data_IF_032535464133
#
_entry.id   IF_032535464133
#
_cell.length_a   1.000
_cell.length_b   1.000
_cell.length_c   1.000
_cell.angle_alpha   90.00
_cell.angle_beta   90.00
_cell.angle_gamma   90.00
#
_symmetry.space_group_name_H-M   'P 1'
#
loop_
_entity.id
_entity.type
_entity.pdbx_description
1 polymer ?
#
# COMPACT_ATOMS: atom_id res chain seq x y z
N UNK A 1 3.97 -17.38 -13.78
CA UNK A 1 3.40 -16.84 -12.56
C UNK A 1 2.93 -18.13 -11.85
N UNK A 2 3.83 -18.07 -10.48
CA UNK A 2 3.41 -19.73 -9.70
C UNK A 2 2.14 -19.14 -9.06
N UNK A 3 1.61 -20.21 -8.81
CA UNK A 3 0.15 -20.26 -7.95
C UNK A 3 0.60 -20.34 -6.92
N UNK A 4 0.71 -19.58 -5.79
CA UNK A 4 0.67 -20.21 -4.78
C UNK A 4 -0.18 -20.66 -3.75
N UNK A 5 -0.59 -22.00 -3.61
CA UNK A 5 -1.38 -22.79 -2.78
C UNK A 5 -1.61 -22.59 -1.80
N UNK A 6 -2.93 -22.02 -1.31
CA UNK A 6 -3.47 -21.56 0.14
C UNK A 6 -2.57 -22.54 1.09
N UNK A 7 -1.99 -22.17 2.09
CA UNK A 7 -1.54 -23.27 3.27
C UNK A 7 -2.91 -23.06 3.95
N UNK A 8 -3.59 -24.24 3.69
CA UNK A 8 -4.64 -24.83 4.93
C UNK A 8 -4.11 -24.37 6.42
N UNK A 9 -4.47 -23.73 7.04
CA UNK A 9 -3.99 -23.74 8.46
C UNK A 9 -4.14 -24.62 9.20
N UNK A 10 -3.51 -25.15 9.76
CA UNK A 10 -2.68 -26.39 10.64
C UNK A 10 -3.11 -26.37 12.04
N UNK A 11 -4.46 -27.03 12.24
CA UNK A 11 -4.87 -27.02 13.72
C UNK A 11 -3.69 -27.53 14.61
N UNK A 12 -3.50 -26.54 15.65
CA UNK A 12 -2.49 -26.59 16.49
C UNK A 12 -2.25 -27.90 16.92
N UNK A 13 -1.29 -28.71 17.12
CA UNK A 13 -1.59 -30.21 18.07
C UNK A 13 -2.26 -30.22 19.58
N UNK A 14 -1.97 -29.11 19.84
CA UNK A 14 -2.54 -28.84 20.91
C UNK A 14 -4.14 -28.75 21.28
N UNK A 15 -4.84 -28.01 20.27
CA UNK A 15 -6.04 -28.38 20.25
C UNK A 15 -6.58 -29.64 20.04
N UNK A 16 -6.19 -30.77 19.26
CA UNK A 16 -6.40 -32.03 19.60
C UNK A 16 -6.38 -32.55 20.63
N UNK A 17 -5.15 -32.35 21.25
CA UNK A 17 -4.83 -32.82 22.67
C UNK A 17 -6.26 -32.47 23.57
N UNK A 18 -6.35 -30.94 23.53
CA UNK A 18 -7.46 -30.49 24.42
C UNK A 18 -8.71 -31.32 23.94
N UNK A 19 -9.14 -31.04 22.88
CA UNK A 19 -10.64 -31.95 22.24
C UNK A 19 -10.35 -33.28 23.05
N UNK A 20 -9.66 -33.98 22.46
CA UNK A 20 -9.35 -35.47 23.63
C UNK A 20 -9.51 -35.58 24.62
N UNK A 21 -9.07 -34.24 25.79
CA UNK A 21 -9.12 -34.38 26.87
C UNK A 21 -10.74 -34.32 27.28
N UNK A 22 -11.26 -33.05 26.78
CA UNK A 22 -12.69 -32.68 27.05
C UNK A 22 -13.24 -33.44 26.45
N UNK A 23 -13.42 -34.63 25.37
CA UNK A 23 -14.26 -35.59 24.99
C UNK A 23 -14.41 -36.87 26.57
N UNK A 24 -12.85 -37.09 26.68
CA UNK A 24 -13.10 -38.36 27.95
C UNK A 24 -13.28 -38.07 29.29
N UNK A 25 -13.02 -36.14 29.58
CA UNK A 25 -13.58 -35.62 30.62
C UNK A 25 -15.14 -36.08 31.20
N UNK A 26 -15.82 -35.29 29.56
CA UNK A 26 -17.01 -35.88 29.34
C UNK A 26 -18.07 -37.29 29.61
N UNK A 27 -17.17 -38.29 29.02
CA UNK A 27 -17.52 -39.36 28.78
C UNK A 27 -17.43 -40.10 30.33
N UNK A 28 -16.42 -39.29 31.04
CA UNK A 28 -16.06 -40.01 32.46
C UNK A 28 -17.33 -39.28 33.56
N UNK A 29 -17.44 -37.50 33.22
CA UNK A 29 -18.82 -37.23 33.94
C UNK A 29 -19.58 -37.94 33.73
N UNK A 30 -20.20 -37.91 32.96
CA UNK A 30 -21.44 -38.64 32.44
C UNK A 30 -21.52 -39.89 33.13
N UNK A 31 -20.79 -40.71 32.91
CA UNK A 31 -20.51 -42.37 33.61
C UNK A 31 -20.89 -42.55 35.52
N UNK A 32 -19.91 -41.36 35.52
CA UNK A 32 -19.97 -40.94 36.97
C UNK A 32 -21.27 -40.47 37.54
N UNK A 33 -22.04 -38.92 36.82
CA UNK A 33 -23.30 -38.52 37.14
C UNK A 33 -24.24 -40.22 36.95
N UNK A 34 -24.07 -40.85 36.01
CA UNK A 34 -25.14 -41.34 36.11
C UNK A 34 -25.14 -43.33 36.81
N UNK A 35 -23.45 -43.25 37.24
CA UNK A 35 -23.24 -44.15 38.57
C UNK A 35 -24.25 -43.98 39.76
N UNK A 36 -23.28 -42.08 39.65
CA UNK A 36 -23.78 -41.85 41.53
C UNK A 36 -24.92 -42.03 42.27
N UNK A 37 -26.12 -41.11 41.24
CA UNK A 37 -27.43 -40.56 40.98
C UNK A 37 -28.30 -41.92 40.84
N UNK A 38 -28.03 -43.21 40.74
CA UNK A 38 -28.54 -44.43 40.48
C UNK A 38 -29.60 -44.21 39.73
N UNK A 39 -29.66 -43.06 38.61
CA UNK A 39 -30.59 -41.98 38.12
C UNK A 39 -30.69 -43.45 36.74
N UNK A 40 -29.77 -44.13 36.44
CA UNK A 40 -30.07 -45.47 35.28
C UNK A 40 -30.00 -44.36 33.65
N UNK A 41 -30.35 -44.58 32.47
CA UNK A 41 -30.54 -44.17 31.40
C UNK A 41 -30.85 -43.07 31.55
N UNK A 42 -31.83 -42.45 32.27
CA UNK A 42 -32.58 -41.37 32.24
C UNK A 42 -31.09 -39.80 33.10
N UNK A 43 -31.08 -40.31 33.91
CA UNK A 43 -29.36 -39.52 34.35
C UNK A 43 -28.31 -39.49 33.62
N UNK A 44 -27.95 -40.21 32.87
CA UNK A 44 -26.97 -40.40 31.23
C UNK A 44 -27.66 -39.13 30.55
N UNK A 45 -29.09 -39.18 30.07
CA UNK A 45 -29.65 -38.45 29.35
C UNK A 45 -29.49 -36.87 29.51
N UNK A 46 -29.88 -36.46 31.33
CA UNK A 46 -29.60 -35.13 31.54
C UNK A 46 -27.74 -34.93 31.42
N UNK A 47 -26.90 -35.76 32.16
CA UNK A 47 -25.77 -35.35 32.03
C UNK A 47 -25.42 -34.65 30.50
N UNK A 48 -25.62 -35.53 29.30
CA UNK A 48 -25.14 -35.45 28.14
C UNK A 48 -26.13 -33.94 27.91
N UNK A 49 -27.16 -33.97 28.19
CA UNK A 49 -28.00 -32.25 27.40
C UNK A 49 -27.22 -31.48 28.61
N UNK A 50 -26.58 -31.12 29.97
CA UNK A 50 -25.68 -30.27 30.49
C UNK A 50 -24.47 -30.09 29.64
N UNK A 51 -23.71 -30.94 29.48
CA UNK A 51 -22.53 -31.17 28.86
C UNK A 51 -22.44 -30.42 27.29
N UNK A 52 -23.68 -30.93 26.94
CA UNK A 52 -24.18 -30.07 25.41
C UNK A 52 -24.30 -28.95 25.28
N UNK A 53 -25.00 -27.98 26.65
CA UNK A 53 -25.68 -26.82 26.90
C UNK A 53 -24.31 -26.28 27.14
N UNK A 54 -23.30 -26.57 28.31
CA UNK A 54 -21.95 -26.03 28.49
C UNK A 54 -21.02 -25.79 27.21
N UNK A 55 -20.72 -26.72 26.66
CA UNK A 55 -19.84 -26.45 25.62
C UNK A 55 -20.19 -25.69 24.59
N UNK A 56 -21.63 -25.58 24.41
CA UNK A 56 -22.16 -24.55 23.29
C UNK A 56 -22.14 -22.87 23.76
N UNK A 57 -21.77 -23.16 25.23
CA UNK A 57 -21.91 -21.72 25.80
C UNK A 57 -20.20 -21.43 25.59
N UNK A 58 -19.21 -22.45 25.88
CA UNK A 58 -18.03 -22.08 26.01
C UNK A 58 -17.74 -21.74 24.20
N UNK A 59 -18.34 -22.59 23.51
CA UNK A 59 -17.51 -22.05 22.37
C UNK A 59 -18.41 -21.09 21.57
N UNK A 60 -19.83 -20.53 22.29
CA UNK A 60 -19.91 -18.92 21.74
C UNK A 60 -19.67 -17.79 22.76
N UNK A 61 -18.73 -18.24 23.92
CA UNK A 61 -17.65 -17.49 24.34
C UNK A 61 -16.04 -17.32 23.72
N UNK A 62 -15.97 -18.46 23.08
CA UNK A 62 -14.73 -18.28 22.65
C UNK A 62 -15.02 -17.83 21.18
N UNK A 63 -15.77 -17.72 20.37
CA UNK A 63 -16.36 -17.07 19.28
C UNK A 63 -17.07 -15.70 19.32
N UNK A 64 -17.40 -15.19 20.84
CA UNK A 64 -17.28 -13.84 21.07
C UNK A 64 -19.27 -13.93 20.58
N UNK A 65 -19.62 -14.88 20.43
CA UNK A 65 -21.45 -14.44 19.89
C UNK A 65 -21.65 -13.39 20.95
N UNK A 66 -22.88 -12.84 20.23
CA UNK A 66 -23.35 -11.63 21.00
C UNK A 66 -25.05 -12.18 21.27
N UNK A 67 -25.11 -12.48 22.61
CA UNK A 67 -26.14 -12.26 22.74
C UNK A 67 -27.15 -11.59 23.10
N UNK A 68 -28.38 -11.40 22.96
CA UNK A 68 -29.12 -10.19 22.33
C UNK A 68 -28.51 -8.73 22.55
N UNK A 69 -27.26 -8.75 21.29
CA UNK A 69 -26.36 -7.47 21.41
C UNK A 69 -25.05 -7.65 22.02
N UNK A 70 -25.09 -8.52 23.26
CA UNK A 70 -24.58 -7.76 24.37
C UNK A 70 -22.77 -9.04 24.39
N UNK A 71 -21.60 -9.00 24.02
CA UNK A 71 -21.04 -9.15 24.37
C UNK A 71 -20.48 -10.45 25.54
N UNK A 72 -21.24 -9.84 26.56
CA UNK A 72 -20.83 -10.45 27.99
C UNK A 72 -21.96 -11.45 28.34
N UNK A 73 -22.77 -11.42 27.40
CA UNK A 73 -23.75 -12.47 28.02
C UNK A 73 -23.23 -13.96 27.98
N UNK A 74 -22.52 -14.28 26.68
CA UNK A 74 -21.80 -15.60 26.43
C UNK A 74 -21.39 -15.90 27.90
N UNK A 75 -20.02 -14.86 28.66
CA UNK A 75 -19.11 -15.11 29.69
C UNK A 75 -19.73 -15.31 31.08
N UNK A 76 -21.21 -14.34 31.12
CA UNK A 76 -21.75 -14.63 32.10
C UNK A 76 -22.65 -15.58 32.66
N UNK A 77 -23.58 -16.56 31.45
CA UNK A 77 -23.72 -17.47 31.23
C UNK A 77 -22.91 -18.53 31.81
N UNK A 78 -21.92 -18.71 30.76
CA UNK A 78 -20.89 -19.19 31.57
C UNK A 78 -20.55 -19.45 33.24
N UNK A 79 -20.24 -18.02 33.55
CA UNK A 79 -20.21 -18.18 35.31
C UNK A 79 -21.51 -18.53 36.28
N UNK A 80 -22.52 -18.30 35.48
CA UNK A 80 -23.95 -18.29 36.30
C UNK A 80 -24.11 -20.07 36.37
N UNK A 81 -23.93 -20.95 35.10
CA UNK A 81 -23.53 -22.52 35.61
C UNK A 81 -22.58 -23.24 35.90
N UNK A 82 -21.66 -22.06 35.91
CA UNK A 82 -20.53 -22.62 36.52
C UNK A 82 -20.88 -23.09 38.57
N UNK A 83 -21.57 -21.45 38.86
CA UNK A 83 -21.27 -21.42 40.06
C UNK A 83 -22.69 -22.28 40.28
N UNK A 84 -23.68 -22.43 39.25
CA UNK A 84 -24.63 -23.58 39.34
C UNK A 84 -24.32 -25.11 40.02
N UNK A 85 -23.95 -25.71 38.84
CA UNK A 85 -23.08 -26.82 39.17
C UNK A 85 -22.17 -27.11 40.14
N UNK A 86 -21.28 -25.51 40.94
CA UNK A 86 -20.17 -25.56 42.39
C UNK A 86 -21.77 -25.91 43.18
N UNK A 87 -22.67 -24.62 43.48
CA UNK A 87 -23.76 -25.25 44.39
C UNK A 87 -24.23 -26.26 44.70
N UNK A 88 -24.68 -26.89 43.22
CA UNK A 88 -25.33 -28.47 43.25
C UNK A 88 -24.25 -29.30 43.97
N UNK A 89 -22.97 -29.42 43.85
CA UNK A 89 -21.93 -30.26 43.94
C UNK A 89 -21.73 -30.62 45.63
N UNK A 90 -21.60 -29.12 46.10
CA UNK A 90 -21.28 -28.69 47.33
C UNK A 90 -22.50 -29.27 48.06
N UNK A 91 -24.12 -29.07 47.55
CA UNK A 91 -24.83 -29.32 48.34
C UNK A 91 -25.21 -31.40 48.55
N UNK A 92 -24.98 -31.53 47.55
CA UNK A 92 -24.83 -33.09 47.47
C UNK A 92 -23.47 -33.69 48.25
N UNK A 93 -22.87 -33.09 48.14
CA UNK A 93 -21.51 -33.42 48.95
C UNK A 93 -21.55 -33.28 50.52
N UNK A 94 -22.86 -32.09 50.76
CA UNK A 94 -23.39 -32.46 52.03
C UNK A 94 -24.23 -33.52 52.51
N UNK A 95 -25.16 -33.98 51.45
CA UNK A 95 -26.08 -34.72 51.97
C UNK A 95 -25.30 -36.52 52.10
N UNK A 96 -24.42 -36.44 51.85
CA UNK A 96 -23.57 -37.77 51.26
C UNK A 96 -22.55 -38.01 52.63
N UNK A 97 -22.41 -36.61 53.69
CA UNK A 97 -21.73 -36.17 54.75
C UNK A 97 -20.31 -36.45 54.10
N UNK A 98 -20.06 -35.97 52.89
CA UNK A 98 -18.35 -36.34 52.51
C UNK A 98 -17.39 -35.11 52.29
N UNK A 99 -17.01 -35.15 53.36
CA UNK A 99 -16.14 -33.41 53.22
C UNK A 99 -15.31 -33.55 51.99
N UNK A 100 -14.54 -33.89 51.33
CA UNK A 100 -14.02 -34.38 49.95
C UNK A 100 -14.99 -33.84 49.02
N UNK A 101 -16.31 -34.38 48.70
CA UNK A 101 -17.02 -33.82 47.14
C UNK A 101 -17.93 -32.69 48.07
N UNK A 102 -18.07 -32.05 49.21
CA UNK A 102 -18.50 -30.95 49.07
C UNK A 102 -17.45 -29.79 49.16
N UNK A 103 -16.04 -30.04 48.82
CA UNK A 103 -15.03 -28.64 48.65
C UNK A 103 -14.44 -28.99 47.64
N UNK A 104 -14.07 -30.71 46.87
CA UNK A 104 -13.40 -30.97 46.08
C UNK A 104 -14.19 -30.49 44.14
N UNK A 105 -15.31 -30.99 44.44
CA UNK A 105 -15.98 -31.15 43.70
C UNK A 105 -16.11 -29.65 43.15
N UNK A 106 -16.70 -28.89 43.92
CA UNK A 106 -16.94 -27.19 43.16
C UNK A 106 -15.92 -26.72 42.91
N UNK A 107 -14.85 -26.48 43.80
CA UNK A 107 -13.12 -25.93 43.14
C UNK A 107 -12.99 -26.76 42.20
N UNK A 108 -12.82 -27.91 41.55
CA UNK A 108 -12.19 -28.22 40.07
C UNK A 108 -13.27 -27.76 39.09
N UNK A 109 -14.36 -27.60 39.39
CA UNK A 109 -15.54 -26.72 38.48
C UNK A 109 -14.74 -25.11 38.01
N UNK A 110 -14.72 -24.42 39.44
CA UNK A 110 -14.08 -23.21 39.10
C UNK A 110 -13.19 -22.73 38.33
N UNK A 111 -12.47 -23.71 38.91
CA UNK A 111 -10.95 -23.83 38.61
C UNK A 111 -10.79 -23.82 36.77
N UNK A 112 -11.51 -24.77 36.50
CA UNK A 112 -11.50 -25.47 35.38
C UNK A 112 -12.31 -23.85 34.41
N UNK A 113 -12.93 -23.53 35.24
CA UNK A 113 -13.74 -22.11 34.32
C UNK A 113 -12.60 -20.94 34.17
N UNK A 114 -12.06 -20.92 35.51
CA UNK A 114 -10.46 -19.72 35.40
C UNK A 114 -9.14 -19.99 34.22
N UNK A 115 -9.24 -21.47 34.24
CA UNK A 115 -7.88 -22.31 33.52
C UNK A 115 -8.76 -21.76 32.15
N UNK A 116 -9.77 -21.87 31.62
CA UNK A 116 -10.65 -21.75 30.69
C UNK A 116 -10.50 -20.21 30.24
N UNK A 117 -10.41 -19.65 30.58
CA UNK A 117 -10.54 -17.88 30.69
C UNK A 117 -9.39 -17.45 30.67
N UNK A 118 -8.08 -18.19 30.94
CA UNK A 118 -6.49 -17.56 30.30
C UNK A 118 -6.78 -18.22 29.05
N UNK A 119 -6.83 -19.58 28.94
CA UNK A 119 -6.59 -20.54 27.48
C UNK A 119 -7.34 -19.52 26.68
N UNK A 120 -8.49 -19.12 26.76
CA UNK A 120 -9.25 -18.06 25.69
C UNK A 120 -8.28 -16.49 25.85
N UNK A 121 -7.69 -16.29 26.89
CA UNK A 121 -6.50 -15.00 26.29
C UNK A 121 -5.18 -15.34 26.24
N UNK A 122 -4.74 -16.70 25.71
CA UNK A 122 -3.72 -17.13 24.94
C UNK A 122 -4.51 -17.29 23.52
N UNK A 123 -5.60 -17.94 23.54
CA UNK A 123 -5.61 -18.17 21.88
C UNK A 123 -6.51 -16.82 21.49
N UNK A 124 -6.36 -16.17 22.11
CA UNK A 124 -6.38 -14.79 21.49
C UNK A 124 -5.42 -14.64 21.10
N UNK A 125 -4.94 -14.28 19.02
CA UNK A 125 -3.96 -13.99 18.80
C UNK A 125 -3.57 -12.75 19.34
N UNK A 126 -2.23 -12.23 19.91
CA UNK A 126 -1.90 -11.03 19.87
C UNK A 126 -1.46 -10.11 19.16
N UNK A 127 -1.37 -10.61 18.08
CA UNK A 127 -1.51 -9.80 16.52
C UNK A 127 -2.79 -9.92 16.14
N UNK A 128 -3.66 -10.39 16.41
CA UNK A 128 -5.10 -9.75 15.70
C UNK A 128 -5.32 -8.29 16.31
N UNK A 129 -5.89 -7.38 15.02
CA UNK A 129 -5.84 -5.98 15.28
C UNK A 129 -7.32 -5.57 16.15
N UNK A 130 -7.10 -5.23 17.28
CA UNK A 130 -8.29 -3.97 17.59
C UNK A 130 -9.27 -3.72 16.81
N UNK A 131 -10.48 -3.33 17.25
CA UNK A 131 -11.78 -3.04 16.12
C UNK A 131 -11.17 -1.81 16.14
N UNK A 132 -10.59 -0.86 17.14
CA UNK A 132 -9.65 0.65 16.71
C UNK A 132 -8.86 0.34 15.39
N UNK A 133 -8.06 -0.52 15.32
CA UNK A 133 -6.82 -0.61 14.48
C UNK A 133 -7.16 -1.10 13.35
N UNK A 134 -8.30 -1.72 12.97
CA UNK A 134 -8.82 -2.74 12.22
C UNK A 134 -9.92 -1.17 11.34
N UNK A 135 -10.15 -0.67 11.84
CA UNK A 135 -11.24 0.73 11.92
C UNK A 135 -10.39 1.53 10.58
N UNK A 136 -8.87 2.31 11.63
CA UNK A 136 -7.93 2.30 10.44
C UNK A 136 -7.27 2.38 9.77
N UNK A 137 -7.03 0.73 9.65
CA UNK A 137 -6.95 0.03 8.85
C UNK A 137 -8.07 0.22 7.42
N UNK A 138 -8.92 0.18 7.56
CA UNK A 138 -10.06 0.52 6.66
C UNK A 138 -10.12 2.30 6.22
N UNK A 139 -9.63 3.31 7.35
CA UNK A 139 -9.64 4.43 6.95
C UNK A 139 -8.49 4.46 5.98
N UNK A 140 -7.08 3.94 6.37
CA UNK A 140 -6.25 4.54 5.66
C UNK A 140 -6.42 3.59 4.11
N UNK A 141 -6.74 2.57 3.94
CA UNK A 141 -7.09 1.49 2.90
C UNK A 141 -8.12 2.80 1.95
N UNK A 142 -9.36 3.15 2.46
CA UNK A 142 -10.28 4.25 1.99
C UNK A 142 -9.44 5.57 1.46
N UNK A 143 -9.14 6.20 1.68
CA UNK A 143 -8.19 7.29 1.70
C UNK A 143 -7.02 6.84 0.37
N UNK A 144 -6.07 5.62 0.74
CA UNK A 144 -5.50 5.02 -0.53
C UNK A 144 -5.84 4.60 -1.50
N UNK A 145 -7.19 4.26 -1.68
CA UNK A 145 -8.19 4.45 -2.99
C UNK A 145 -8.84 5.08 -3.60
N UNK A 146 -8.81 6.25 -3.32
CA UNK A 146 -9.39 7.71 -2.81
C UNK A 146 -8.22 8.30 -4.06
N UNK A 147 -7.09 8.63 -3.16
CA UNK A 147 -5.45 9.20 -3.74
C UNK A 147 -5.39 8.40 -5.32
N UNK A 148 -5.83 7.28 -5.40
CA UNK A 148 -5.43 6.37 -6.47
C UNK A 148 -6.23 6.48 -7.58
N UNK A 149 -7.40 6.70 -7.06
CA UNK A 149 -8.48 7.33 -8.32
C UNK A 149 -8.28 8.98 -8.47
N UNK A 150 -7.84 9.87 -7.94
CA UNK A 150 -7.41 11.03 -7.87
C UNK A 150 -6.53 11.23 -8.86
N UNK A 151 -4.94 10.44 -8.58
CA UNK A 151 -3.86 10.31 -9.34
C UNK A 151 -4.00 9.58 -11.01
N UNK A 152 -5.24 8.82 -11.07
CA UNK A 152 -5.73 7.90 -12.34
C UNK A 152 -6.40 9.00 -13.41
N UNK A 153 -7.63 9.79 -12.42
CA UNK A 153 -8.34 10.81 -13.49
C UNK A 153 -7.26 11.65 -13.83
N UNK A 154 -6.10 12.28 -12.65
CA UNK A 154 -5.26 13.47 -13.26
C UNK A 154 -4.73 13.02 -14.67
N UNK A 155 -3.89 11.51 -14.64
CA UNK A 155 -3.61 11.04 -15.56
C UNK A 155 -3.72 10.90 -16.82
N UNK A 156 -5.28 10.39 -16.59
CA UNK A 156 -6.32 10.69 -17.63
C UNK A 156 -6.56 11.99 -18.70
N UNK A 157 -6.32 13.21 -17.84
CA UNK A 157 -6.34 14.08 -18.20
C UNK A 157 -4.85 14.62 -19.46
N UNK A 158 -3.91 14.60 -18.48
CA UNK A 158 -2.42 14.84 -19.06
C UNK A 158 -2.61 13.98 -20.24
N UNK A 159 -3.31 12.58 -20.52
CA UNK A 159 -2.86 11.68 -21.58
C UNK A 159 -3.58 12.57 -22.66
N UNK A 160 -5.27 12.66 -22.38
CA UNK A 160 -5.82 13.44 -23.27
C UNK A 160 -5.46 14.89 -24.03
N UNK A 161 -4.58 15.40 -23.15
CA UNK A 161 -4.09 16.79 -23.44
C UNK A 161 -3.06 16.47 -24.33
N UNK A 162 -2.19 15.58 -24.29
CA UNK A 162 -1.12 14.70 -24.84
C UNK A 162 -1.37 14.31 -26.44
N UNK A 163 -3.10 13.93 -26.10
CA UNK A 163 -3.41 13.65 -27.66
C UNK A 163 -4.11 14.23 -28.57
N UNK A 164 -4.65 15.64 -27.81
CA UNK A 164 -4.58 16.61 -27.97
C UNK A 164 -3.66 17.54 -29.35
N UNK A 165 -2.67 17.82 -28.58
CA UNK A 165 -1.70 18.21 -28.93
C UNK A 165 -0.50 17.62 -29.79
N UNK A 166 -1.04 15.90 -30.20
CA UNK A 166 -0.72 15.17 -31.12
C UNK A 166 -1.39 15.28 -32.58
N UNK A 167 -2.52 15.54 -32.09
CA UNK A 167 -3.68 15.62 -33.22
C UNK A 167 -3.09 17.04 -33.98
N UNK A 168 -3.13 17.93 -33.10
CA UNK A 168 -2.76 18.86 -33.66
C UNK A 168 -1.85 19.49 -34.88
N UNK A 169 -0.17 19.26 -33.94
CA UNK A 169 0.97 18.74 -34.51
C UNK A 169 0.57 17.78 -35.87
N UNK A 170 0.21 16.94 -36.09
CA UNK A 170 -0.18 16.10 -37.35
C UNK A 170 -0.99 16.68 -38.19
N UNK A 171 -2.16 17.83 -37.66
CA UNK A 171 -3.19 18.44 -38.57
C UNK A 171 -2.01 19.65 -39.16
N UNK A 172 -1.33 20.67 -38.43
CA UNK A 172 -0.20 21.49 -39.10
C UNK A 172 0.96 20.41 -39.86
N UNK A 173 1.62 19.59 -39.55
CA UNK A 173 2.15 19.14 -40.72
C UNK A 173 1.72 18.63 -42.06
N UNK A 174 0.58 18.22 -41.90
CA UNK A 174 -0.63 17.85 -43.12
C UNK A 174 -0.64 19.24 -44.10
N UNK A 175 -0.83 20.09 -42.87
CA UNK A 175 -1.27 21.63 -44.28
C UNK A 175 0.18 22.05 -44.64
N UNK A 176 1.35 21.46 -43.97
CA UNK A 176 2.85 21.90 -44.17
C UNK A 176 3.43 21.06 -45.47
N UNK A 177 3.09 19.80 -45.90
CA UNK A 177 3.53 18.97 -46.34
C UNK A 177 2.72 19.33 -47.95
N UNK A 178 1.20 19.39 -47.22
CA UNK A 178 0.20 19.97 -48.66
C UNK A 178 0.53 21.56 -49.24
N UNK A 179 1.46 22.21 -48.85
CA UNK A 179 1.99 23.01 -49.30
C UNK A 179 3.21 23.02 -49.76
N UNK A 180 4.60 22.54 -49.23
CA UNK A 180 5.74 21.92 -50.04
C UNK A 180 5.49 21.24 -51.43
N UNK A 181 4.28 20.48 -51.38
CA UNK A 181 3.87 19.97 -52.96
C UNK A 181 3.86 20.49 -53.75
N UNK A 182 2.41 22.00 -53.39
CA UNK A 182 2.14 22.78 -54.37
C UNK A 182 2.97 23.89 -54.65
N UNK A 183 4.17 24.15 -53.88
CA UNK A 183 4.80 25.07 -54.39
C UNK A 183 6.04 24.23 -55.10
N UNK A 184 6.38 22.85 -54.76
CA UNK A 184 7.25 22.25 -55.70
C UNK A 184 6.70 22.04 -56.94
N UNK A 185 5.01 21.62 -57.01
CA UNK A 185 4.56 21.66 -58.39
C UNK A 185 4.59 23.34 -59.44
N UNK A 186 4.23 24.56 -58.87
CA UNK A 186 4.39 25.69 -58.81
C UNK A 186 5.63 25.85 -59.86
N UNK A 187 6.97 25.52 -59.15
CA UNK A 187 8.27 25.60 -59.33
C UNK A 187 8.81 24.64 -60.60
N UNK A 188 8.03 23.53 -60.81
CA UNK A 188 7.92 22.70 -62.21
C UNK A 188 7.20 23.45 -63.20
N UNK A 189 6.26 23.88 -62.81
CA UNK A 189 5.35 24.35 -64.14
C UNK A 189 6.41 25.74 -64.85
N UNK A 190 6.55 26.61 -63.61
CA UNK A 190 7.22 27.60 -64.34
C UNK A 190 8.89 27.42 -64.54
N UNK A 191 9.52 26.26 -64.58
CA UNK A 191 10.50 25.63 -65.12
C UNK A 191 10.44 25.63 -66.64
N UNK A 192 9.18 24.47 -66.79
CA UNK A 192 8.77 23.75 -68.11
C UNK A 192 8.40 25.29 -68.99
N UNK A 193 8.01 26.53 -68.40
CA UNK A 193 7.26 27.51 -68.98
C UNK A 193 8.83 28.13 -70.03
N UNK A 194 9.35 28.46 -68.54
CA UNK A 194 10.56 29.11 -69.26
C UNK A 194 11.38 28.17 -70.62
N UNK A 195 11.68 26.93 -70.29
CA UNK A 195 12.14 26.05 -71.03
C UNK A 195 11.10 26.30 -72.60
N UNK A 196 9.50 26.14 -72.69
CA UNK A 196 9.09 26.60 -73.76
C UNK A 196 9.34 27.82 -74.56
N UNK A 197 9.64 29.19 -73.20
CA UNK A 197 9.59 30.30 -74.21
C UNK A 197 11.31 30.07 -75.05
N UNK A 198 12.13 29.39 -74.04
CA UNK A 198 13.28 29.22 -74.74
C UNK A 198 13.32 28.27 -76.32
N UNK A 199 12.51 27.67 -76.10
CA UNK A 199 11.88 26.79 -77.46
C UNK A 199 11.31 27.65 -78.63
N UNK A 200 10.49 28.70 -77.83
CA UNK A 200 10.05 29.22 -78.87
C UNK A 200 10.31 31.07 -79.51
N UNK A 201 11.46 31.23 -78.49
CA UNK A 201 12.14 32.75 -78.59
C UNK A 201 12.57 32.31 -79.97
N UNK A 202 12.21 33.48 -81.49
CA UNK A 202 13.10 33.40 -82.19
C UNK A 202 14.81 33.40 -82.53
N UNK A 203 15.27 32.28 -83.03
CA UNK A 203 16.52 32.89 -83.17
C UNK A 203 17.04 34.18 -83.45
N UNK A 204 16.93 35.38 -82.68
CA UNK A 204 17.66 36.46 -82.86
C UNK A 204 19.15 35.98 -83.21
N UNK A 205 19.13 36.09 -84.26
CA UNK A 205 20.93 35.92 -85.13
C UNK A 205 21.81 36.92 -84.20
N UNK A 206 22.80 36.70 -83.31
CA UNK A 206 22.98 37.49 -82.35
C UNK A 206 24.42 38.16 -83.76
N UNK A 207 23.97 39.16 -84.23
CA UNK A 207 24.72 39.69 -85.21
C UNK A 207 25.59 40.78 -84.45
N UNK A 208 27.05 40.60 -84.41
CA UNK A 208 27.85 41.02 -83.49
C UNK A 208 28.02 42.12 -82.79
N UNK A 209 28.09 42.39 -81.34
CA UNK A 209 28.74 43.78 -80.73
C UNK A 209 30.33 43.28 -80.24
N UNK A 210 31.16 43.85 -80.12
CA UNK A 210 32.81 43.66 -79.41
C UNK A 210 32.32 44.29 -78.56
N UNK A 211 33.01 43.89 -77.18
CA UNK A 211 33.45 44.62 -75.95
C UNK A 211 31.73 45.84 -75.15
N UNK A 212 31.56 44.95 -73.95
CA UNK A 212 32.27 45.45 -72.71
C UNK A 212 32.59 45.06 -71.39
N UNK A 213 33.57 44.49 -70.73
CA UNK A 213 33.24 43.85 -69.31
C UNK A 213 32.35 45.16 -68.05
N UNK A 214 31.65 44.52 -67.79
CA UNK A 214 30.79 45.09 -66.71
C UNK A 214 31.94 45.58 -65.67
N UNK A 215 32.46 46.83 -65.25
CA UNK A 215 33.39 46.94 -64.27
C UNK A 215 32.65 46.14 -62.86
N UNK A 216 33.38 45.58 -61.84
CA UNK A 216 32.65 45.09 -60.59
C UNK A 216 32.37 46.50 -59.77
N UNK A 217 30.98 46.36 -59.77
CA UNK A 217 30.17 46.65 -58.56
C UNK A 217 31.12 47.19 -57.41
N UNK A 218 31.45 47.98 -57.21
CA UNK A 218 32.31 48.07 -55.55
C UNK A 218 31.49 47.74 -54.47
N UNK A 219 31.83 47.09 -53.48
CA UNK A 219 31.22 46.20 -52.22
C UNK A 219 30.78 47.56 -51.88
N UNK A 220 29.32 47.47 -51.42
CA UNK A 220 29.14 48.21 -50.47
C UNK A 220 29.30 47.44 -48.74
N UNK A 221 30.29 48.62 -47.96
CA UNK A 221 30.68 47.69 -46.68
C UNK A 221 29.22 47.09 -45.70
N UNK A 222 29.87 45.89 -45.26
CA UNK A 222 28.96 45.56 -44.68
C UNK A 222 28.63 46.78 -43.35
N UNK A 223 27.69 47.13 -42.71
CA UNK A 223 27.05 47.74 -41.72
C UNK A 223 27.46 46.59 -40.66
N UNK A 224 27.76 46.61 -39.48
CA UNK A 224 28.44 45.47 -38.37
C UNK A 224 27.08 44.89 -38.30
N UNK A 225 26.89 43.72 -38.16
CA UNK A 225 25.77 43.01 -37.22
C UNK A 225 25.25 43.08 -36.15
N UNK A 226 24.37 44.30 -36.63
CA UNK A 226 23.26 43.71 -34.90
C UNK A 226 22.90 42.56 -34.90
N UNK A 227 23.22 41.83 -34.00
CA UNK A 227 23.08 40.51 -33.44
C UNK A 227 21.34 40.84 -32.57
N UNK A 228 20.41 40.65 -33.46
CA UNK A 228 19.28 40.25 -32.26
C UNK A 228 20.00 39.75 -30.57
N UNK A 229 19.82 40.92 -29.93
CA UNK A 229 20.20 40.47 -28.56
C UNK A 229 18.89 39.58 -28.55
N UNK A 230 19.40 38.54 -27.84
CA UNK A 230 18.73 36.90 -26.93
C UNK A 230 17.66 38.37 -25.77
N UNK A 231 16.88 38.57 -25.52
CA UNK A 231 16.15 39.15 -24.70
C UNK A 231 16.45 38.20 -23.39
N UNK A 232 17.55 38.25 -22.69
CA UNK A 232 17.43 37.85 -21.44
C UNK A 232 16.70 38.27 -20.52
N UNK A 233 15.73 37.49 -20.44
CA UNK A 233 14.31 37.89 -19.40
C UNK A 233 14.51 37.92 -18.32
N UNK A 234 15.65 38.76 -17.53
CA UNK A 234 16.01 39.21 -16.16
C UNK A 234 14.96 39.29 -15.35
N UNK A 235 14.50 38.18 -14.63
CA UNK A 235 13.69 38.33 -13.72
C UNK A 235 13.61 39.24 -12.89
N UNK A 236 13.59 40.15 -13.65
CA UNK A 236 13.20 41.74 -12.30
C UNK A 236 11.94 41.65 -11.15
N UNK A 237 12.20 40.60 -10.03
CA UNK A 237 11.45 40.73 -9.37
C UNK A 237 10.74 42.51 -9.00
N UNK A 238 9.29 42.35 -8.86
CA UNK A 238 8.40 43.37 -8.77
C UNK A 238 8.36 43.84 -7.13
N UNK A 239 9.09 44.64 -6.77
CA UNK A 239 8.70 44.89 -5.43
C UNK A 239 7.37 45.63 -4.93
N UNK A 240 6.45 45.49 -4.30
CA UNK A 240 5.25 46.05 -4.40
C UNK A 240 5.16 46.35 -2.82
N UNK A 241 5.93 48.22 -3.00
CA UNK A 241 5.48 49.03 -1.80
C UNK A 241 4.14 49.92 -2.37
N UNK A 242 3.04 49.51 -1.57
CA UNK A 242 1.95 50.52 -1.24
C UNK A 242 1.53 51.80 -1.97
N UNK A 243 0.48 51.45 -2.62
CA UNK A 243 -1.08 52.29 -1.92
C UNK A 243 -1.86 52.31 -2.88
N UNK A 244 -2.91 53.19 -2.67
CA UNK A 244 -4.00 53.24 -1.55
C UNK A 244 -5.68 53.16 -2.14
N UNK A 245 -6.48 52.57 -1.13
CA UNK A 245 -8.08 52.47 -1.69
C UNK A 245 -8.55 52.34 -3.17
N UNK A 246 -9.52 51.41 -2.73
CA UNK A 246 -10.86 51.01 -1.84
C UNK A 246 -11.79 50.39 -2.29
N UNK A 247 -12.12 48.59 -2.67
CA UNK A 247 -13.33 48.63 -1.85
C UNK A 247 -13.40 47.28 -0.89
N UNK A 248 -14.49 46.87 0.11
CA UNK A 248 -14.47 46.48 1.60
C UNK A 248 -15.30 45.24 1.27
N UNK A 249 -14.91 43.72 1.42
CA UNK A 249 -15.53 42.41 1.40
C UNK A 249 -15.18 42.08 3.09
N UNK A 250 -15.50 41.27 3.57
CA UNK A 250 -15.45 40.52 4.73
C UNK A 250 -14.50 39.70 4.86
N UNK A 251 -13.32 39.56 5.87
CA UNK A 251 -12.43 39.31 5.95
C UNK A 251 -12.43 37.37 6.09
N UNK A 252 -12.61 36.72 5.17
CA UNK A 252 -12.85 34.87 5.00
C UNK A 252 -11.70 34.63 5.79
N UNK A 253 -11.61 33.56 7.01
CA UNK A 253 -10.64 32.78 7.90
C UNK A 253 -9.50 32.49 6.96
N UNK A 254 -8.26 32.77 7.31
CA UNK A 254 -7.01 32.64 6.51
C UNK A 254 -6.70 30.86 7.05
N UNK A 255 -7.07 30.24 6.27
CA UNK A 255 -7.09 28.74 6.20
C UNK A 255 -4.94 28.52 6.01
N UNK A 256 -4.73 27.97 7.17
CA UNK A 256 -3.18 27.67 7.98
C UNK A 256 -2.93 26.79 6.26
N UNK A 257 -2.23 26.77 5.76
CA UNK A 257 -1.88 25.92 4.88
C UNK A 257 -1.49 24.75 6.07
N UNK A 258 -2.72 23.78 5.47
CA UNK A 258 -2.19 22.51 6.07
C UNK A 258 -1.17 21.57 4.97
N UNK A 259 -0.34 21.38 6.45
CA UNK A 259 1.19 20.95 6.46
C UNK A 259 0.76 19.05 6.25
N UNK A 260 1.10 19.05 4.75
CA UNK A 260 1.19 17.82 5.19
C UNK A 260 1.37 16.26 5.14
N UNK A 261 0.52 15.93 5.91
CA UNK A 261 0.98 14.83 7.04
C UNK A 261 2.23 14.19 6.32
N UNK A 262 2.88 14.35 6.28
CA UNK A 262 3.61 13.26 4.55
C UNK A 262 4.74 12.26 5.38
N UNK A 263 3.80 11.01 5.93
CA UNK A 263 4.69 9.85 5.62
C UNK A 263 5.65 9.53 4.61
N UNK A 264 5.17 10.09 3.46
CA UNK A 264 6.33 9.94 1.83
C UNK A 264 7.16 10.54 1.73
N UNK A 265 7.18 11.68 2.41
CA UNK A 265 8.68 12.39 2.71
C UNK A 265 9.84 12.04 3.43
N UNK A 266 9.21 11.38 4.54
CA UNK A 266 10.35 10.99 5.66
C UNK A 266 10.76 9.52 4.98
N UNK A 267 10.52 8.90 4.16
CA UNK A 267 10.90 8.06 3.77
C UNK A 267 11.97 7.74 2.35
N UNK A 268 12.08 9.14 2.37
CA UNK A 268 13.03 9.22 1.08
C UNK A 268 14.08 9.75 1.29
N UNK A 269 15.00 10.29 2.77
CA UNK A 269 16.15 10.36 2.87
C UNK A 269 16.36 9.18 4.00
N UNK A 270 15.75 8.32 4.68
CA UNK A 270 16.04 7.11 4.88
C UNK A 270 16.33 6.15 3.73
N UNK A 271 15.73 5.86 2.42
CA UNK A 271 16.08 4.93 1.51
C UNK A 271 17.21 5.43 0.92
N UNK A 272 17.11 6.72 1.00
CA UNK A 272 18.51 7.44 -0.24
C UNK A 272 20.00 6.87 0.47
N UNK A 273 19.86 7.29 2.08
CA UNK A 273 20.85 6.73 3.13
C UNK A 273 21.08 5.06 3.07
N UNK A 274 19.91 4.02 2.84
CA UNK A 274 20.18 3.14 2.72
C UNK A 274 20.58 2.31 1.75
N UNK A 275 20.23 3.53 0.33
CA UNK A 275 21.00 2.60 -1.19
C UNK A 275 22.71 3.27 -1.18
N UNK A 276 22.89 4.16 -0.13
CA UNK A 276 24.07 5.05 -0.30
C UNK A 276 25.27 3.62 0.50
N UNK A 277 24.47 3.25 1.53
CA UNK A 277 25.18 2.32 2.30
C UNK A 277 24.97 0.71 1.78
N UNK A 278 24.39 0.29 0.91
CA UNK A 278 24.76 -0.80 0.07
C UNK A 278 25.66 -0.64 -0.87
N UNK A 279 25.82 0.40 -1.35
CA UNK A 279 26.56 0.84 -2.55
C UNK A 279 28.21 0.65 -1.46
N UNK A 280 28.48 1.48 -0.80
CA UNK A 280 29.51 1.44 0.10
C UNK A 280 29.72 -0.56 0.47
N UNK A 281 28.78 -0.88 0.69
CA UNK A 281 29.01 -2.15 0.81
C UNK A 281 29.38 -3.22 -0.50
N UNK A 282 28.85 -3.00 -1.43
CA UNK A 282 29.41 -3.47 -2.34
C UNK A 282 30.70 -3.31 -2.80
N UNK A 283 31.03 -1.69 -2.58
CA UNK A 283 32.33 -1.37 -3.07
C UNK A 283 33.63 -1.51 -2.30
N UNK A 284 33.66 -2.30 -0.58
CA UNK A 284 33.95 -2.63 0.25
C UNK A 284 34.46 -4.20 -0.25
N UNK A 285 33.20 -4.60 -0.47
CA UNK A 285 33.15 -6.24 -0.91
C UNK A 285 34.21 -6.60 -2.55
N UNK A 286 34.13 -5.70 -3.30
CA UNK A 286 35.32 -5.51 -4.05
C UNK A 286 36.76 -5.75 -3.99
N UNK A 287 36.74 -4.86 -3.21
CA UNK A 287 38.27 -4.90 -2.77
C UNK A 287 38.86 -5.64 -1.60
N UNK A 288 37.70 -6.45 -0.94
CA UNK A 288 37.96 -7.82 -0.10
C UNK A 288 37.10 -8.58 -0.43
N UNK A 289 36.52 -9.71 -0.67
CA UNK A 289 35.47 -10.59 -1.26
C UNK A 289 35.29 -11.04 0.41
N UNK A 290 36.18 -11.24 1.25
CA UNK A 290 36.17 -12.20 2.21
C UNK A 290 35.45 -11.59 3.63
N UNK A 291 35.00 -10.31 3.81
CA UNK A 291 34.41 -9.33 4.41
C UNK A 291 33.23 -10.34 5.03
N UNK A 292 33.43 -10.12 6.34
CA UNK A 292 32.62 -10.38 6.92
C UNK A 292 31.11 -9.31 7.59
N UNK A 293 30.27 -9.76 8.08
CA UNK A 293 28.80 -8.76 7.98
C UNK A 293 29.41 -8.17 9.57
N UNK A 294 30.14 -8.94 10.53
CA UNK A 294 30.57 -8.02 12.05
C UNK A 294 31.83 -6.77 11.36
N UNK A 295 32.98 -6.98 10.40
CA UNK A 295 33.67 -6.05 10.07
C UNK A 295 32.96 -4.93 9.01
N UNK A 296 31.43 -5.01 8.49
CA UNK A 296 31.16 -4.10 7.84
C UNK A 296 30.13 -3.23 8.52
N UNK A 297 29.80 -4.21 10.13
CA UNK A 297 29.03 -3.34 10.82
C UNK A 297 29.91 -2.31 11.64
N UNK A 298 31.02 -2.84 12.05
CA UNK A 298 32.28 -1.63 12.73
C UNK A 298 32.70 -0.59 11.24
N UNK A 299 32.47 -0.99 10.57
CA UNK A 299 33.07 -0.19 9.20
C UNK A 299 31.99 1.31 8.93
N UNK A 300 30.77 0.57 9.05
CA UNK A 300 29.41 1.55 8.78
C UNK A 300 28.82 2.08 10.12
N UNK A 301 29.74 1.36 11.24
CA UNK A 301 28.89 1.88 12.33
C UNK A 301 27.24 1.60 12.40
N UNK A 302 27.11 0.37 12.25
CA UNK A 302 25.34 -0.20 12.25
C UNK A 302 25.73 -1.33 12.99
N UNK A 303 23.82 -1.69 13.21
CA UNK A 303 23.73 -2.98 14.03
C UNK A 303 24.55 -4.40 13.12
N UNK A 304 25.03 -5.16 13.68
CA UNK A 304 25.24 -6.60 12.76
C UNK A 304 23.78 -7.33 12.24
N UNK A 305 22.64 -6.45 12.31
CA UNK A 305 21.92 -7.53 11.93
C UNK A 305 21.52 -6.52 10.52
N UNK A 306 21.51 -4.97 10.86
CA UNK A 306 21.74 -4.05 9.24
C UNK A 306 23.22 -4.70 8.68
N UNK A 307 24.06 -4.86 8.81
CA UNK A 307 25.26 -5.27 7.97
C UNK A 307 24.91 -6.22 7.47
N UNK A 308 24.11 -7.74 7.87
CA UNK A 308 24.01 -8.91 7.73
C UNK A 308 23.33 -8.49 6.14
N UNK A 309 21.89 -7.36 6.75
CA UNK A 309 21.11 -7.28 5.15
C UNK A 309 21.56 -6.22 4.33
N UNK A 310 22.30 -5.70 4.76
CA UNK A 310 23.19 -4.90 3.45
C UNK A 310 23.68 -5.69 2.34
N UNK A 311 25.05 -6.58 3.31
CA UNK A 311 25.71 -7.57 2.28
C UNK A 311 24.78 -8.40 1.69
N UNK A 312 23.66 -9.21 2.34
CA UNK A 312 22.96 -10.00 1.58
C UNK A 312 22.41 -9.28 0.01
N UNK A 313 21.80 -7.58 0.56
CA UNK A 313 21.16 -6.82 -0.66
C UNK A 313 22.66 -6.77 -1.67
N UNK A 314 23.64 -6.22 -1.35
CA UNK A 314 24.88 -5.61 -2.20
C UNK A 314 25.10 -7.06 -3.01
N UNK A 315 25.40 -8.07 -2.69
CA UNK A 315 25.42 -9.49 -3.54
C UNK A 315 24.25 -10.39 -3.96
N UNK A 316 22.93 -9.27 -3.76
CA UNK A 316 22.19 -10.01 -5.07
C UNK A 316 22.00 -8.74 -5.81
N UNK A 317 23.23 -7.97 -6.46
CA UNK A 317 22.99 -6.66 -6.86
C UNK A 317 24.42 -7.14 -7.64
N UNK A 318 25.10 -8.01 -7.51
CA UNK A 318 26.06 -8.19 -8.50
C UNK A 318 26.42 -9.31 -9.13
N UNK A 319 25.20 -10.08 -8.58
CA UNK A 319 24.99 -10.94 -10.26
C UNK A 319 23.53 -11.46 -10.99
#
# INVERSE_FOLDING_TARGET
>A
MAKTRPRVPSIPPILIGASLLAALSLIWSAYAITDLMHAGRFGLSVAIAGDIGWLTILWAEYRRITIAGRTWAAPAAGWAIAFGVAVLLALHGAEEDSSGQTFAGPFIVLVGKVVWMIALASLRDPAALTADQEAAIHEVMRDSEFTARLNQAERDRIDRTADAEIARIRAEARITLARDDADFEVALERLEKRAQIERRSPLALTTGSPWTAPAQPLEPAEPPAHRPAEPVAHLAEPEPAHRLSSQVSPPEPQAQPAHPFGFSAQLNPQSAQRAASVERVAELLAQDPGLTSGQIAEALSVSPATAKRYLREARRGTA
#
